data_IF_766517115421
#
_entry.id   IF_766517115421
#
_cell.length_a   1.000
_cell.length_b   1.000
_cell.length_c   1.000
_cell.angle_alpha   90.00
_cell.angle_beta   90.00
_cell.angle_gamma   90.00
#
_symmetry.space_group_name_H-M   'P 1'
#
loop_
_entity.id
_entity.type
_entity.pdbx_description
1 polymer ?
#
# COMPACT_ATOMS: atom_id res chain seq x y z
N UNK A 1 13.40 48.22 3.92
CA UNK A 1 13.30 47.22 4.90
C UNK A 1 12.70 46.33 3.48
N UNK A 2 11.55 46.18 2.73
CA UNK A 2 10.70 45.74 2.26
C UNK A 2 11.30 44.55 1.03
N UNK A 3 12.20 45.18 0.02
CA UNK A 3 13.49 44.33 -0.35
C UNK A 3 13.76 43.61 0.06
N UNK A 4 14.12 43.53 1.54
CA UNK A 4 14.85 42.83 2.49
C UNK A 4 13.79 41.50 2.44
N UNK A 5 12.85 42.01 2.88
CA UNK A 5 11.47 41.09 3.43
C UNK A 5 11.31 40.08 2.11
N UNK A 6 11.13 40.74 0.66
CA UNK A 6 10.53 40.36 -0.14
C UNK A 6 11.78 39.35 -0.73
N UNK A 7 12.97 39.62 -0.65
CA UNK A 7 14.26 38.58 -0.76
C UNK A 7 14.24 37.14 0.28
N UNK A 8 13.90 37.81 1.39
CA UNK A 8 14.04 36.46 2.44
C UNK A 8 12.72 35.43 2.60
N UNK A 9 11.44 36.05 1.65
CA UNK A 9 10.75 35.05 1.71
C UNK A 9 10.73 34.45 0.23
N UNK A 10 11.42 34.89 -0.77
CA UNK A 10 11.45 34.48 -2.35
C UNK A 10 12.66 33.26 -1.68
N UNK A 11 13.90 33.71 -1.04
CA UNK A 11 14.65 32.13 -0.50
C UNK A 11 13.56 31.05 0.46
N UNK A 12 13.24 31.22 1.41
CA UNK A 12 11.95 30.35 1.76
C UNK A 12 11.17 29.51 0.68
N UNK A 13 10.91 30.26 -0.31
CA UNK A 13 9.59 29.83 -0.96
C UNK A 13 10.86 28.85 -1.44
N UNK A 14 11.60 29.52 -2.45
CA UNK A 14 12.60 28.61 -3.11
C UNK A 14 13.33 26.82 -2.26
N UNK A 15 13.90 27.57 -1.10
CA UNK A 15 14.17 26.52 -0.44
C UNK A 15 12.64 25.03 -0.03
N UNK A 16 11.54 25.85 0.33
CA UNK A 16 10.55 25.09 0.27
C UNK A 16 10.24 24.70 -1.00
N UNK A 17 10.63 24.84 -2.03
CA UNK A 17 9.87 24.26 -3.81
C UNK A 17 11.20 23.16 -4.12
N UNK A 18 12.74 23.78 -3.32
CA UNK A 18 13.84 22.66 -3.82
C UNK A 18 13.52 21.56 -2.64
N UNK A 19 13.05 21.15 -1.69
CA UNK A 19 12.14 20.43 -0.73
C UNK A 19 11.19 19.58 -1.21
N UNK A 20 10.31 19.83 -1.51
CA UNK A 20 9.17 19.39 -2.60
C UNK A 20 9.59 18.51 -3.98
N UNK A 21 10.83 19.14 -4.17
CA UNK A 21 11.83 18.51 -5.64
C UNK A 21 12.42 17.52 -4.67
N UNK A 22 12.98 17.58 -4.06
CA UNK A 22 13.74 16.56 -3.33
C UNK A 22 13.28 15.31 -2.47
N UNK A 23 12.50 14.74 -3.08
CA UNK A 23 11.43 13.42 -3.23
C UNK A 23 13.06 12.32 -3.57
N UNK A 24 12.78 11.31 -2.67
CA UNK A 24 14.05 9.76 -2.91
C UNK A 24 12.89 8.77 -2.14
N UNK A 25 12.97 7.87 -3.11
CA UNK A 25 13.69 7.46 -5.09
C UNK A 25 12.99 8.86 -5.95
N UNK A 26 13.76 8.90 -6.81
CA UNK A 26 12.65 9.73 -7.66
C UNK A 26 11.76 9.03 -8.29
N UNK A 27 10.59 9.76 -8.74
CA UNK A 27 9.24 8.98 -9.29
C UNK A 27 9.66 8.14 -10.74
N UNK A 28 11.16 8.53 -11.44
CA UNK A 28 11.52 7.88 -12.79
C UNK A 28 12.07 6.37 -12.22
N UNK A 29 12.55 6.67 -11.11
CA UNK A 29 13.01 5.32 -10.29
C UNK A 29 12.04 3.73 -10.19
N UNK A 30 11.00 4.64 -10.17
CA UNK A 30 9.70 3.65 -9.89
C UNK A 30 9.11 2.57 -11.36
N UNK A 31 9.65 3.70 -12.36
CA UNK A 31 9.53 2.90 -13.84
C UNK A 31 10.07 1.35 -14.13
N UNK A 32 10.87 1.03 -13.38
CA UNK A 32 11.84 -0.57 -13.54
C UNK A 32 11.95 -1.18 -11.92
N UNK A 33 11.57 -0.50 -11.05
CA UNK A 33 11.93 -0.75 -10.28
C UNK A 33 10.87 -0.63 -8.67
N UNK A 34 10.27 -1.87 -8.14
CA UNK A 34 9.63 -2.28 -7.03
C UNK A 34 10.41 -1.30 -6.07
N UNK A 35 9.48 -0.77 -4.98
CA UNK A 35 10.04 -0.13 -3.98
C UNK A 35 10.28 -1.34 -2.64
N UNK A 36 11.60 -1.68 -2.07
CA UNK A 36 11.14 -2.85 -1.11
C UNK A 36 10.51 -2.65 0.06
N UNK A 37 10.73 -1.26 0.52
CA UNK A 37 9.55 -0.76 1.41
C UNK A 37 9.53 0.63 1.33
N UNK A 38 8.17 1.16 1.85
CA UNK A 38 7.89 2.45 1.20
C UNK A 38 7.46 3.29 2.25
N UNK A 39 7.52 4.69 2.64
CA UNK A 39 7.73 5.43 3.65
C UNK A 39 6.22 5.46 4.76
N UNK A 40 5.22 4.92 4.09
CA UNK A 40 4.16 4.42 4.55
C UNK A 40 4.32 2.91 5.32
N UNK A 41 4.74 1.77 4.62
CA UNK A 41 4.93 0.52 5.62
C UNK A 41 5.93 1.08 6.86
N UNK A 42 6.75 1.72 6.75
CA UNK A 42 7.76 2.33 7.69
C UNK A 42 7.00 2.74 8.99
N UNK A 43 5.94 3.43 8.44
CA UNK A 43 5.67 3.95 9.16
C UNK A 43 4.01 3.45 10.28
N UNK A 44 4.26 2.04 10.04
CA UNK A 44 3.24 1.53 10.38
C UNK A 44 3.71 0.43 10.86
N UNK A 45 4.92 -0.05 11.03
CA UNK A 45 5.91 -1.29 11.62
C UNK A 45 5.75 -1.02 13.00
N UNK A 46 4.97 -2.19 13.96
CA UNK A 46 5.14 -2.30 15.11
C UNK A 46 6.06 -3.19 15.75
N UNK A 47 6.62 -3.81 16.88
CA UNK A 47 7.61 -4.45 17.15
C UNK A 47 7.02 -6.15 16.58
N UNK A 48 5.91 -6.01 16.86
CA UNK A 48 5.04 -7.22 16.31
C UNK A 48 4.62 -7.84 14.85
N UNK A 49 4.46 -6.73 14.26
CA UNK A 49 4.40 -6.61 12.96
C UNK A 49 5.08 -7.32 12.39
N UNK A 50 5.09 -8.30 11.24
CA UNK A 50 5.17 -8.96 10.40
C UNK A 50 5.31 -8.16 8.79
N UNK A 51 6.41 -7.72 8.01
CA UNK A 51 5.71 -7.73 6.49
C UNK A 51 5.45 -8.56 6.18
N UNK A 52 4.11 -8.65 5.42
CA UNK A 52 3.60 -9.62 4.22
C UNK A 52 4.00 -8.31 3.37
N UNK A 53 4.79 -8.94 2.34
CA UNK A 53 5.06 -8.35 0.89
C UNK A 53 5.51 -9.01 -0.22
N UNK A 54 4.52 -9.07 -1.12
CA UNK A 54 5.65 -9.87 -2.42
C UNK A 54 5.11 -8.83 -3.65
N UNK A 55 5.73 -7.78 -4.20
CA UNK A 55 5.23 -7.26 -5.74
C UNK A 55 5.15 -8.37 -6.78
N UNK A 56 4.41 -7.69 -7.22
CA UNK A 56 3.73 -8.74 -8.85
C UNK A 56 4.14 -7.87 -9.83
N UNK A 57 3.93 -8.18 -11.02
CA UNK A 57 3.76 -7.31 -12.48
C UNK A 57 2.12 -6.95 -12.67
N UNK A 58 1.41 -5.98 -13.11
CA UNK A 58 -0.13 -6.25 -13.61
C UNK A 58 -1.03 -6.89 -14.50
N UNK A 59 0.32 -7.76 -15.15
CA UNK A 59 -0.11 -9.00 -16.27
C UNK A 59 -0.32 -10.15 -15.21
N UNK A 60 0.58 -10.40 -14.16
CA UNK A 60 0.71 -11.41 -12.78
C UNK A 60 -0.65 -11.01 -12.31
N UNK A 61 -1.52 -10.05 -12.56
CA UNK A 61 -3.09 -10.21 -11.65
C UNK A 61 -4.14 -10.29 -12.54
N UNK A 62 -5.01 -10.64 -11.86
CA UNK A 62 -6.75 -10.70 -12.79
C UNK A 62 -7.19 -9.13 -13.02
N UNK A 63 -7.06 -9.10 -14.20
CA UNK A 63 -7.84 -7.88 -14.54
C UNK A 63 -8.63 -7.12 -13.57
N UNK A 64 -9.73 -7.97 -13.20
CA UNK A 64 -11.18 -7.87 -12.34
C UNK A 64 -10.24 -7.12 -10.92
N UNK A 65 -9.02 -6.65 -10.68
CA UNK A 65 -8.62 -5.97 -9.98
C UNK A 65 -8.34 -4.63 -10.02
N UNK A 66 -8.11 -4.36 -11.44
CA UNK A 66 -7.56 -3.35 -11.64
C UNK A 66 -9.11 -2.05 -11.92
N UNK A 67 -9.99 -3.07 -12.87
CA UNK A 67 -11.43 -2.95 -12.82
C UNK A 67 -11.95 -2.20 -11.03
N UNK A 68 -12.16 -3.16 -9.90
CA UNK A 68 -13.06 -3.12 -8.80
C UNK A 68 -12.32 -1.69 -8.20
N UNK A 69 -10.43 -1.39 -8.59
CA UNK A 69 -10.25 -0.04 -8.46
C UNK A 69 -10.99 1.05 -9.16
N UNK A 70 -10.35 1.18 -10.21
CA UNK A 70 -11.10 2.10 -10.71
C UNK A 70 -13.11 2.18 -10.39
N UNK A 71 -13.44 1.19 -9.95
CA UNK A 71 -15.00 1.51 -9.89
C UNK A 71 -15.55 1.99 -8.21
N UNK A 72 -14.69 1.50 -7.29
CA UNK A 72 -14.23 1.46 -6.21
C UNK A 72 -13.25 3.14 -5.38
N UNK A 73 -12.37 3.23 -6.03
CA UNK A 73 -11.95 4.26 -5.87
C UNK A 73 -11.38 5.60 -6.60
N UNK A 74 -11.35 5.06 -7.58
CA UNK A 74 -11.31 6.26 -9.20
C UNK A 74 -11.66 6.22 -10.39
N UNK A 75 -12.97 5.95 -10.49
CA UNK A 75 -13.71 6.00 -11.87
C UNK A 75 -12.88 6.55 -13.13
N UNK A 76 -12.31 7.87 -13.05
CA UNK A 76 -11.68 8.78 -13.76
C UNK A 76 -10.02 8.88 -14.02
N UNK A 77 -9.61 7.44 -13.64
CA UNK A 77 -8.53 7.55 -13.10
C UNK A 77 -7.62 7.85 -14.67
N UNK A 78 -7.98 7.00 -15.83
CA UNK A 78 -7.86 7.52 -17.14
C UNK A 78 -7.45 9.15 -17.78
N UNK A 79 -8.35 9.78 -17.43
CA UNK A 79 -9.07 10.99 -17.81
C UNK A 79 -8.00 12.17 -17.06
N UNK A 80 -7.51 11.92 -15.77
CA UNK A 80 -6.90 13.29 -15.38
C UNK A 80 -5.49 13.09 -14.73
N UNK A 81 -4.75 13.25 -14.74
CA UNK A 81 -3.00 13.26 -14.68
C UNK A 81 -2.81 13.84 -13.29
N UNK A 82 -2.87 12.98 -12.43
CA UNK A 82 -3.09 12.90 -10.80
C UNK A 82 -4.01 13.52 -9.93
N UNK A 83 -4.96 14.41 -10.32
CA UNK A 83 -6.07 15.29 -9.65
C UNK A 83 -7.05 15.05 -10.59
N UNK A 84 -8.58 14.40 -9.67
CA UNK A 84 -9.46 14.65 -10.94
C UNK A 84 -9.81 16.06 -10.29
N UNK A 85 -9.70 17.05 -11.22
CA UNK A 85 -9.96 18.16 -11.19
C UNK A 85 -11.14 19.23 -11.46
N UNK A 86 -11.78 18.00 -12.84
CA UNK A 86 -13.25 18.35 -13.23
C UNK A 86 -14.03 17.58 -12.16
N UNK A 87 -13.73 16.05 -11.69
CA UNK A 87 -14.86 15.90 -10.75
C UNK A 87 -14.91 16.38 -9.39
N UNK A 88 -13.56 17.51 -9.15
CA UNK A 88 -13.82 18.14 -7.93
C UNK A 88 -14.94 19.44 -7.93
N UNK A 89 -14.37 19.88 -9.24
CA UNK A 89 -15.11 21.27 -9.85
C UNK A 89 -16.38 20.70 -10.02
N UNK A 90 -17.20 20.04 -10.68
CA UNK A 90 -18.32 18.98 -10.63
C UNK A 90 -19.02 19.06 -9.32
N UNK A 91 -18.46 18.37 -8.08
CA UNK A 91 -18.89 18.56 -7.11
C UNK A 91 -19.24 19.47 -6.22
N UNK A 92 -18.17 20.88 -6.79
CA UNK A 92 -18.41 22.09 -6.15
C UNK A 92 -19.40 23.06 -7.15
N UNK A 93 -20.07 22.59 -8.23
CA UNK A 93 -21.21 23.02 -8.82
C UNK A 93 -20.84 24.00 -10.28
N UNK A 94 -19.55 23.38 -10.24
CA UNK A 94 -18.95 23.78 -11.83
C UNK A 94 -20.44 23.06 -12.78
N UNK A 95 -20.48 23.51 -14.21
CA UNK A 95 -21.56 23.11 -14.77
C UNK A 95 -20.92 22.45 -15.92
N UNK A 96 -19.73 22.65 -16.94
CA UNK A 96 -19.16 22.66 -18.05
C UNK A 96 -18.57 21.22 -18.09
N UNK A 97 -18.67 20.51 -18.70
CA UNK A 97 -18.26 18.97 -19.43
C UNK A 97 -16.92 18.63 -19.01
N UNK A 98 -16.26 19.43 -19.50
CA UNK A 98 -14.19 19.96 -20.17
C UNK A 98 -13.89 20.90 -19.15
N UNK A 99 -12.71 20.88 -18.91
CA UNK A 99 -12.14 21.58 -18.09
C UNK A 99 -10.61 21.72 -19.05
N UNK A 100 -10.64 23.06 -19.70
CA UNK A 100 -9.68 23.41 -20.72
C UNK A 100 -8.92 24.41 -19.15
N UNK A 101 -7.14 24.12 -19.25
CA UNK A 101 -6.69 25.32 -18.39
C UNK A 101 -5.61 25.93 -19.78
N UNK A 102 -5.91 25.77 -20.61
CA UNK A 102 -6.00 26.78 -21.75
C UNK A 102 -6.90 27.63 -21.77
N UNK A 103 -7.94 27.48 -21.53
CA UNK A 103 -8.84 28.74 -21.47
C UNK A 103 -9.27 29.66 -20.36
N UNK A 104 -9.04 30.86 -20.33
CA UNK A 104 -9.12 31.85 -18.99
C UNK A 104 -10.13 31.91 -18.11
N UNK A 105 -11.47 31.35 -18.48
CA UNK A 105 -12.47 31.31 -17.70
C UNK A 105 -12.56 29.86 -16.86
N UNK A 106 -11.84 28.97 -17.65
CA UNK A 106 -12.13 27.64 -17.06
C UNK A 106 -10.58 27.81 -15.87
N UNK A 107 -9.89 28.38 -16.01
CA UNK A 107 -9.17 28.53 -15.26
C UNK A 107 -9.76 29.67 -13.71
N UNK A 108 -10.10 30.74 -13.94
CA UNK A 108 -10.46 31.18 -13.66
C UNK A 108 -11.57 30.64 -12.46
N UNK A 109 -12.65 29.50 -13.37
CA UNK A 109 -13.50 28.91 -12.67
C UNK A 109 -13.01 27.94 -11.66
N UNK A 110 -12.06 27.53 -12.00
CA UNK A 110 -11.25 26.91 -11.27
C UNK A 110 -10.47 27.36 -9.96
N UNK A 111 -9.76 28.49 -10.05
CA UNK A 111 -9.36 29.00 -8.75
C UNK A 111 -10.67 29.34 -7.90
N UNK A 112 -11.96 29.82 -8.61
CA UNK A 112 -12.91 30.40 -7.28
C UNK A 112 -13.04 29.13 -7.03
N UNK A 113 -13.01 27.56 -7.12
CA UNK A 113 -13.41 26.30 -6.25
C UNK A 113 -12.61 26.34 -5.16
N UNK A 114 -11.37 26.81 -5.41
CA UNK A 114 -10.35 26.64 -4.28
C UNK A 114 -10.88 26.73 -2.82
N UNK A 115 -11.15 28.07 -2.58
CA UNK A 115 -11.74 28.62 -1.26
C UNK A 115 -12.80 27.41 -0.72
N UNK A 116 -13.58 26.85 -1.19
CA UNK A 116 -15.27 26.10 -0.98
C UNK A 116 -14.43 24.55 -0.85
N UNK A 117 -13.16 24.09 -2.05
CA UNK A 117 -12.78 22.61 -1.48
C UNK A 117 -11.91 23.10 -0.40
N UNK A 118 -11.55 23.73 0.21
CA UNK A 118 -10.75 24.01 1.15
C UNK A 118 -11.70 23.87 2.63
N UNK A 119 -12.93 24.82 2.60
CA UNK A 119 -14.05 24.67 3.68
C UNK A 119 -14.50 23.85 3.36
N UNK A 120 -14.86 23.06 2.77
CA UNK A 120 -15.82 21.50 2.89
C UNK A 120 -14.98 20.48 2.56
N UNK A 121 -13.41 20.24 2.96
CA UNK A 121 -12.37 19.26 3.38
C UNK A 121 -12.69 18.17 3.94
N UNK A 122 -13.78 18.63 5.08
CA UNK A 122 -13.73 17.06 5.93
C UNK A 122 -15.23 16.60 5.03
N UNK A 123 -15.99 17.16 4.08
CA UNK A 123 -17.08 16.44 3.26
C UNK A 123 -16.35 15.81 2.05
N UNK A 124 -15.20 16.46 1.87
CA UNK A 124 -14.50 15.83 0.28
C UNK A 124 -13.77 14.77 0.97
N UNK A 125 -13.84 14.18 2.16
CA UNK A 125 -12.75 12.91 2.77
C UNK A 125 -13.43 11.46 2.07
N UNK A 126 -12.59 11.26 0.94
CA UNK A 126 -12.53 10.20 -0.09
C UNK A 126 -12.54 10.52 -1.48
N UNK A 127 -12.54 11.72 -1.73
CA UNK A 127 -12.32 12.11 -3.16
C UNK A 127 -10.97 12.43 -3.74
N UNK A 128 -10.00 11.42 -3.14
CA UNK A 128 -8.34 11.14 -3.56
C UNK A 128 -8.09 10.15 -4.71
N UNK A 129 -7.49 10.67 -5.91
CA UNK A 129 -7.18 9.56 -6.50
C UNK A 129 -6.92 8.57 -6.56
N UNK A 130 -6.39 7.86 -7.01
CA UNK A 130 -5.48 6.43 -6.84
C UNK A 130 -3.87 6.93 -7.16
N UNK A 131 -3.47 7.99 -7.78
CA UNK A 131 -2.39 8.40 -8.09
C UNK A 131 -1.76 9.20 -6.06
N UNK A 132 -2.43 10.00 -5.88
CA UNK A 132 -2.97 10.68 -5.00
C UNK A 132 -2.52 9.41 -3.61
N UNK A 133 -3.53 8.48 -3.57
CA UNK A 133 -2.97 7.63 -2.31
C UNK A 133 -1.62 6.71 -2.70
N UNK A 134 -1.39 6.64 -4.10
CA UNK A 134 0.15 6.16 -4.20
C UNK A 134 1.10 7.17 -3.66
N UNK A 135 1.23 8.70 -4.04
CA UNK A 135 2.41 9.34 -3.81
C UNK A 135 2.33 8.76 -2.04
N UNK A 136 0.74 9.12 -1.47
CA UNK A 136 0.59 9.11 0.22
C UNK A 136 1.64 7.79 0.39
N UNK A 137 0.98 6.72 -0.16
CA UNK A 137 2.00 5.17 0.58
C UNK A 137 3.28 5.32 0.13
N UNK A 138 4.30 5.64 -1.01
CA UNK A 138 5.12 5.56 -1.38
C UNK A 138 6.10 6.39 -0.48
N UNK A 139 5.85 7.91 -0.27
CA UNK A 139 6.54 9.08 -0.06
C UNK A 139 6.29 9.70 1.62
N UNK A 140 5.19 9.37 1.82
CA UNK A 140 4.51 10.08 3.26
C UNK A 140 4.25 9.33 4.32
N UNK A 141 4.61 9.39 5.36
CA UNK A 141 4.01 8.88 6.88
C UNK A 141 2.75 9.84 6.97
N UNK A 142 1.94 8.80 8.29
CA UNK A 142 0.73 9.20 8.70
C UNK A 142 0.91 10.68 9.16
N UNK A 143 1.08 11.64 8.87
CA UNK A 143 1.01 12.85 9.36
C UNK A 143 -0.56 13.54 9.19
N UNK A 144 -1.08 14.52 10.41
CA UNK A 144 -2.69 15.15 10.02
C UNK A 144 -2.50 16.89 9.84
N UNK A 145 -1.25 17.29 8.89
CA UNK A 145 -1.04 18.28 8.54
C UNK A 145 -1.18 19.17 7.22
N UNK A 146 -2.27 19.52 6.98
CA UNK A 146 -2.45 20.04 5.69
C UNK A 146 -1.00 20.34 4.46
N UNK A 147 -0.03 20.54 5.09
CA UNK A 147 0.79 20.67 4.40
C UNK A 147 1.20 19.18 3.89
N UNK A 148 1.07 18.09 4.18
CA UNK A 148 0.85 17.03 4.05
C UNK A 148 0.27 16.97 2.54
N UNK A 149 -1.43 17.30 2.53
CA UNK A 149 -1.95 16.99 1.42
C UNK A 149 -1.21 17.83 0.07
N UNK A 150 -0.85 19.04 0.22
CA UNK A 150 -0.13 20.14 -0.63
C UNK A 150 0.78 19.02 -1.15
N UNK A 151 2.16 17.95 -0.28
CA UNK A 151 2.94 17.34 -1.04
C UNK A 151 2.46 16.00 -2.05
N UNK A 152 1.44 15.43 -1.11
CA UNK A 152 0.61 14.26 -2.05
C UNK A 152 0.45 14.57 -3.36
N UNK A 153 -0.23 15.86 -3.81
CA UNK A 153 -0.51 16.67 -5.01
C UNK A 153 0.35 16.73 -5.70
N UNK A 154 1.56 17.58 -5.30
CA UNK A 154 3.00 17.62 -6.42
C UNK A 154 3.55 15.92 -6.57
N UNK A 155 3.43 15.35 -5.19
CA UNK A 155 4.53 14.21 -5.59
C UNK A 155 3.52 13.09 -6.98
N UNK A 156 2.00 13.44 -6.42
CA UNK A 156 1.24 12.59 -7.68
C UNK A 156 1.67 13.16 -8.83
N UNK A 157 1.55 14.64 -9.26
CA UNK A 157 1.88 15.14 -10.83
C UNK A 157 3.34 14.51 -11.13
N UNK A 158 4.08 14.54 -10.40
CA UNK A 158 5.07 13.91 -10.79
C UNK A 158 5.37 12.35 -11.07
N UNK A 159 4.35 12.06 -10.28
CA UNK A 159 3.81 10.32 -10.13
C UNK A 159 3.58 10.17 -11.88
N UNK A 160 2.48 11.00 -12.29
CA UNK A 160 1.93 11.26 -13.95
C UNK A 160 2.80 11.64 -14.77
N UNK A 161 3.89 12.38 -14.42
CA UNK A 161 4.76 13.10 -15.77
C UNK A 161 5.60 11.80 -15.48
N UNK A 162 5.94 11.06 -14.84
CA UNK A 162 7.10 10.22 -15.27
C UNK A 162 6.82 8.51 -15.38
N UNK A 163 5.34 8.49 -14.97
CA UNK A 163 4.98 6.77 -15.42
C UNK A 163 3.65 6.97 -16.18
N UNK A 164 3.47 5.76 -16.83
CA UNK A 164 2.43 5.61 -17.53
C UNK A 164 1.56 5.04 -16.47
N UNK A 165 -0.39 5.26 -16.86
CA UNK A 165 -1.28 4.95 -16.18
C UNK A 165 -1.29 3.40 -15.56
N UNK A 166 -0.64 2.72 -16.58
CA UNK A 166 -0.62 1.11 -16.35
C UNK A 166 0.42 0.63 -15.01
N UNK A 167 1.58 1.32 -15.16
CA UNK A 167 2.94 1.33 -14.12
C UNK A 167 1.97 1.72 -12.74
N UNK A 168 1.51 2.94 -13.06
CA UNK A 168 0.89 3.75 -11.69
C UNK A 168 -0.54 2.90 -11.07
N UNK A 169 -1.06 1.69 -11.62
CA UNK A 169 -1.77 1.00 -11.45
C UNK A 169 -1.17 -0.56 -10.76
N UNK A 170 -0.16 -0.50 -11.21
CA UNK A 170 0.66 -1.68 -10.90
C UNK A 170 1.19 -1.75 -9.61
N UNK A 171 1.79 -0.48 -9.79
CA UNK A 171 2.44 0.08 -7.93
C UNK A 171 1.38 0.41 -6.79
N UNK A 172 0.63 0.97 -7.32
CA UNK A 172 -0.75 1.14 -6.41
C UNK A 172 -1.18 -0.66 -5.55
N UNK A 173 -1.13 -1.30 -6.32
CA UNK A 173 -1.62 -2.80 -6.40
C UNK A 173 -1.09 -3.45 -5.31
N UNK A 174 0.32 -2.91 -5.69
CA UNK A 174 1.40 -3.51 -4.61
C UNK A 174 1.83 -3.05 -3.72
N UNK A 175 1.54 -1.76 -3.76
CA UNK A 175 1.83 -1.10 -2.10
C UNK A 175 0.63 -0.85 -1.19
N UNK A 176 -0.28 -0.91 -1.49
CA UNK A 176 -1.75 -0.41 -0.79
C UNK A 176 -1.66 -1.59 0.33
N UNK A 177 -2.07 -0.80 1.46
CA UNK A 177 -2.28 -1.84 2.80
C UNK A 177 -3.57 -2.80 2.58
N UNK A 178 -3.63 -3.84 2.85
CA UNK A 178 -4.62 -4.62 2.92
C UNK A 178 -5.08 -5.71 3.89
N UNK A 179 -4.63 -5.13 5.30
CA UNK A 179 -4.55 -6.05 6.12
C UNK A 179 -3.35 -5.49 7.31
N UNK A 180 -3.45 -6.09 8.93
CA UNK A 180 -2.31 -5.69 9.31
C UNK A 180 -0.71 -6.10 8.93
N UNK A 181 -0.21 -5.73 8.36
CA UNK A 181 0.88 -6.04 8.27
C UNK A 181 1.04 -6.84 6.66
N UNK A 182 -0.03 -5.92 6.04
CA UNK A 182 0.16 -6.94 4.62
C UNK A 182 -0.16 -6.03 3.58
N UNK A 183 0.63 -6.08 2.77
CA UNK A 183 0.54 -4.88 1.63
C UNK A 183 0.63 -5.26 0.27
N UNK A 184 0.46 -4.79 -0.75
CA UNK A 184 -0.29 -5.39 -1.81
C UNK A 184 -1.24 -6.19 -2.04
N UNK A 185 -1.59 -6.78 -3.57
CA UNK A 185 -2.65 -7.86 -3.73
C UNK A 185 -2.00 -8.91 -3.74
N UNK A 186 -0.76 -9.01 -4.05
CA UNK A 186 -0.45 -11.24 -3.88
C UNK A 186 -0.23 -10.99 -2.41
N UNK A 187 0.34 -10.56 -1.42
CA UNK A 187 0.28 -10.76 -0.28
C UNK A 187 -1.03 -10.83 0.32
N UNK A 188 -2.78 -10.01 -0.31
CA UNK A 188 -3.42 -10.08 0.60
C UNK A 188 -4.66 -11.67 -0.06
N UNK A 189 -4.54 -11.67 -1.04
CA UNK A 189 -4.82 -12.53 -2.15
C UNK A 189 -4.27 -14.40 -0.99
N UNK A 190 -2.78 -14.02 -1.13
CA UNK A 190 -2.73 -15.32 -0.10
C UNK A 190 -2.74 -15.98 0.98
N UNK A 191 -3.06 -14.12 1.90
CA UNK A 191 -3.28 -14.47 3.62
C UNK A 191 -4.59 -14.77 3.42
N UNK A 192 -5.46 -14.09 2.68
CA UNK A 192 -7.10 -14.25 2.83
C UNK A 192 -8.31 -15.75 1.64
N UNK A 193 -7.19 -15.73 0.85
CA UNK A 193 -8.27 -16.32 -0.09
C UNK A 193 -7.26 -18.29 -0.67
N UNK A 194 -5.95 -17.76 -0.39
CA UNK A 194 -4.96 -18.56 -0.26
C UNK A 194 -4.57 -18.65 -2.09
N UNK A 195 -4.86 -17.88 -2.57
CA UNK A 195 -4.37 -18.16 -3.77
C UNK A 195 -3.76 -16.80 -4.27
N UNK A 196 -3.39 -17.10 -5.49
CA UNK A 196 -2.84 -15.98 -6.52
C UNK A 196 -3.30 -14.99 -6.83
N UNK A 197 -2.92 -13.73 -6.80
CA UNK A 197 -3.58 -12.65 -7.33
C UNK A 197 -4.13 -12.84 -8.68
N UNK A 198 -3.58 -13.66 -9.42
CA UNK A 198 -3.73 -13.68 -11.10
C UNK A 198 -4.90 -14.73 -10.94
N UNK A 199 -5.35 -15.32 -10.09
CA UNK A 199 -6.66 -16.40 -10.06
C UNK A 199 -7.89 -16.07 -9.04
N UNK A 200 -8.08 -14.67 -8.37
CA UNK A 200 -9.04 -14.36 -7.56
C UNK A 200 -10.56 -14.15 -8.29
N UNK A 201 -11.39 -14.33 -8.07
CA UNK A 201 -12.58 -14.21 -8.68
C UNK A 201 -12.76 -12.74 -8.45
N UNK A 202 -14.51 -11.98 -9.24
CA UNK A 202 -14.76 -11.09 -9.41
C UNK A 202 -15.14 -11.19 -7.77
N UNK A 203 -15.48 -11.40 -6.90
CA UNK A 203 -16.35 -11.18 -5.65
C UNK A 203 -15.28 -11.11 -4.48
N UNK A 204 -14.04 -12.00 -4.38
CA UNK A 204 -12.45 -12.01 -4.05
C UNK A 204 -11.89 -10.45 -3.96
N UNK A 205 -11.60 -10.42 -5.19
CA UNK A 205 -10.72 -9.17 -5.83
C UNK A 205 -12.03 -7.40 -5.16
N UNK A 206 -13.49 -7.16 -5.66
CA UNK A 206 -14.37 -6.81 -4.69
C UNK A 206 -13.99 -6.45 -3.20
N UNK A 207 -13.89 -7.85 -2.82
CA UNK A 207 -13.28 -7.51 -1.12
C UNK A 207 -12.35 -7.16 -0.81
N UNK A 208 -10.92 -7.55 -1.60
CA UNK A 208 -10.01 -6.35 -1.40
C UNK A 208 -9.87 -5.04 -1.42
N UNK A 209 -10.50 -4.77 -3.22
CA UNK A 209 -10.75 -3.01 -3.18
C UNK A 209 -11.68 -2.97 -1.57
N UNK A 210 -12.89 -3.68 -1.10
CA UNK A 210 -13.61 -2.83 -0.40
C UNK A 210 -13.04 -2.43 1.00
N UNK A 211 -11.65 -3.05 1.21
CA UNK A 211 -10.97 -3.29 2.12
C UNK A 211 -10.31 -1.66 2.47
N UNK A 212 -9.85 -0.89 1.37
CA UNK A 212 -8.66 0.11 1.36
C UNK A 212 -9.17 1.14 1.93
N UNK A 213 -10.61 1.76 2.53
CA UNK A 213 -10.56 2.80 3.46
C UNK A 213 -10.43 2.16 4.79
N UNK A 214 -10.53 0.86 5.31
CA UNK A 214 -10.23 1.06 6.52
C UNK A 214 -9.17 -0.81 6.72
N UNK A 215 -8.12 -0.93 6.51
CA UNK A 215 -7.32 -2.14 5.89
C UNK A 215 -7.36 -3.03 7.26
N UNK A 216 -7.19 -2.92 8.17
CA UNK A 216 -6.87 -3.12 9.54
C UNK A 216 -7.95 -3.76 10.52
N UNK A 217 -9.25 -2.95 10.00
CA UNK A 217 -10.30 -3.68 10.51
C UNK A 217 -11.28 -3.53 9.74
N UNK A 218 -10.89 -3.74 8.38
CA UNK A 218 -12.66 -3.83 7.55
C UNK A 218 -11.53 -4.68 6.36
N UNK A 219 -11.28 -6.38 6.05
CA UNK A 219 -10.87 -6.82 5.68
C UNK A 219 -11.44 -8.48 5.38
N UNK A 220 -10.97 -9.20 4.28
CA UNK A 220 -11.68 -10.14 3.98
C UNK A 220 -11.59 -11.76 5.18
N UNK A 221 -10.77 -11.28 6.31
CA UNK A 221 -10.80 -12.14 7.38
C UNK A 221 -11.75 -11.60 8.74
N UNK A 222 -11.97 -10.33 8.85
CA UNK A 222 -13.25 -9.92 9.45
C UNK A 222 -14.76 -10.03 9.25
N UNK A 223 -14.83 -9.35 8.42
CA UNK A 223 -15.85 -9.46 7.02
C UNK A 223 -17.15 -8.60 7.58
N UNK A 224 -16.98 -7.41 8.16
CA UNK A 224 -17.41 -6.67 8.76
C UNK A 224 -18.50 -6.07 7.61
N UNK A 225 -19.92 -5.48 8.42
CA UNK A 225 -20.97 -5.16 7.42
C UNK A 225 -20.77 -4.12 6.60
N UNK A 226 -20.26 -2.85 6.72
CA UNK A 226 -19.29 -2.17 5.89
C UNK A 226 -18.53 -2.59 4.80
N UNK A 227 -17.68 -3.63 5.04
CA UNK A 227 -16.65 -4.47 3.96
C UNK A 227 -17.90 -4.91 2.69
N UNK A 228 -19.10 -6.05 3.27
CA UNK A 228 -19.57 -6.73 3.07
C UNK A 228 -20.35 -5.39 1.83
N UNK A 229 -20.75 -4.48 2.34
CA UNK A 229 -21.84 -3.41 1.76
C UNK A 229 -21.06 -2.64 0.75
N UNK A 230 -19.62 -2.14 0.57
CA UNK A 230 -19.00 -1.84 -0.24
C UNK A 230 -18.51 -2.51 -1.18
N UNK A 231 -18.17 -3.54 -1.08
CA UNK A 231 -17.88 -5.29 -1.98
C UNK A 231 -19.23 -5.26 -2.73
N UNK A 232 -20.59 -5.52 -2.13
CA UNK A 232 -21.44 -5.45 -3.02
C UNK A 232 -22.08 -4.23 -3.79
N UNK A 233 -21.40 -3.25 -3.44
CA UNK A 233 -21.55 -1.52 -4.09
C UNK A 233 -21.03 -1.77 -5.52
N UNK A 234 -19.37 -2.14 -5.19
CA UNK A 234 -18.34 -2.33 -6.27
C UNK A 234 -18.88 -3.32 -7.03
N UNK A 235 -19.75 -4.64 -6.83
CA UNK A 235 -20.16 -5.70 -7.88
C UNK A 235 -21.21 -5.29 -8.39
N UNK A 236 -22.06 -5.07 -7.40
CA UNK A 236 -23.32 -4.29 -8.47
C UNK A 236 -22.71 -3.28 -9.68
N UNK A 237 -22.09 -2.07 -9.33
CA UNK A 237 -21.52 -1.44 -10.63
C UNK A 237 -20.70 -1.91 -11.92
N UNK A 238 -20.00 -2.92 -11.39
CA UNK A 238 -19.53 -4.15 -12.27
C UNK A 238 -20.44 -5.07 -13.30
N UNK A 239 -21.38 -4.96 -12.78
CA UNK A 239 -22.54 -5.75 -13.44
C UNK A 239 -23.24 -4.47 -14.39
N UNK A 240 -22.88 -3.09 -14.07
CA UNK A 240 -23.37 -2.10 -15.06
C UNK A 240 -24.55 -1.32 -14.29
N UNK A 241 -24.98 -1.63 -13.13
CA UNK A 241 -26.08 -0.99 -12.42
C UNK A 241 -25.38 0.13 -11.84
N UNK A 242 -26.64 1.36 -11.75
CA UNK A 242 -26.00 2.61 -11.25
C UNK A 242 -27.18 2.57 -10.00
N UNK A 243 -25.94 2.66 -9.10
CA UNK A 243 -26.18 2.54 -7.39
C UNK A 243 -26.13 3.75 -7.27
N UNK A 244 -26.51 4.59 -6.38
CA UNK A 244 -26.04 6.15 -5.40
C UNK A 244 -24.99 5.10 -3.85
N UNK A 245 -24.76 6.36 -3.77
CA UNK A 245 -23.74 6.15 -3.00
C UNK A 245 -24.30 7.76 -1.81
N UNK A 246 -24.84 6.53 -0.69
CA UNK A 246 -24.99 7.20 0.65
C UNK A 246 -23.90 8.19 1.02
N UNK A 247 -24.37 9.15 1.41
CA UNK A 247 -23.07 10.18 2.08
C UNK A 247 -22.06 9.28 3.07
N UNK A 248 -22.77 9.03 3.91
CA UNK A 248 -22.13 8.54 4.71
C UNK A 248 -22.08 6.83 4.67
N UNK A 249 -20.86 6.00 4.82
CA UNK A 249 -20.83 4.72 4.79
C UNK A 249 -21.34 4.04 6.37
N UNK A 250 -21.86 3.13 6.27
CA UNK A 250 -22.61 2.17 7.32
C UNK A 250 -21.45 1.90 8.73
N UNK A 251 -21.76 2.53 10.04
CA UNK A 251 -21.16 2.01 10.57
C UNK A 251 -20.54 0.87 10.66
N UNK A 252 -18.91 0.64 11.46
CA UNK A 252 -18.77 -0.79 11.26
C UNK A 252 -19.48 -1.55 12.40
N UNK A 253 -19.62 -2.94 12.23
CA UNK A 253 -20.53 -3.74 13.24
C UNK A 253 -19.40 -3.57 14.68
N UNK A 254 -19.56 -3.60 15.67
CA UNK A 254 -18.92 -3.15 17.03
C UNK A 254 -17.38 -4.27 17.49
N UNK A 255 -16.51 -3.65 17.63
CA UNK A 255 -15.03 -4.65 17.74
C UNK A 255 -14.68 -5.75 16.37
N UNK A 256 -13.51 -5.77 15.62
CA UNK A 256 -12.87 -6.58 14.53
C UNK A 256 -12.84 -7.95 15.90
N UNK A 257 -14.02 -9.20 15.74
CA UNK A 257 -13.58 -10.22 16.16
C UNK A 257 -12.22 -10.66 16.35
N UNK A 258 -11.42 -11.17 17.18
CA UNK A 258 -10.02 -11.88 17.35
C UNK A 258 -9.61 -12.76 16.17
N UNK A 259 -8.65 -11.95 15.09
CA UNK A 259 -7.78 -12.95 14.44
C UNK A 259 -8.29 -13.77 14.72
N UNK A 260 -8.15 -15.07 13.44
CA UNK A 260 -8.11 -16.29 13.75
C UNK A 260 -6.98 -16.32 13.31
N UNK A 261 -5.98 -17.25 14.48
CA UNK A 261 -4.75 -17.05 14.33
C UNK A 261 -4.65 -18.61 13.80
N UNK A 262 -4.12 -18.45 12.62
CA UNK A 262 -3.77 -19.51 11.66
C UNK A 262 -3.70 -20.77 12.80
N UNK A 263 -4.37 -21.86 12.74
CA UNK A 263 -3.94 -23.51 13.69
C UNK A 263 -2.53 -23.22 13.13
N UNK A 264 -1.22 -23.22 13.97
CA UNK A 264 -0.03 -23.14 14.24
C UNK A 264 0.47 -24.83 13.02
N UNK A 265 0.90 -24.22 11.93
CA UNK A 265 1.17 -25.15 11.40
C UNK A 265 2.35 -26.39 12.33
N UNK A 266 1.84 -27.20 12.55
CA UNK A 266 2.42 -28.06 13.64
C UNK A 266 3.73 -28.43 13.43
N UNK A 267 4.97 -27.81 14.04
CA UNK A 267 5.61 -27.92 14.21
C UNK A 267 6.33 -29.53 12.92
N UNK A 268 7.22 -29.21 12.17
CA UNK A 268 7.52 -30.57 12.17
C UNK A 268 8.32 -31.55 13.22
N UNK A 269 7.79 -32.37 13.21
CA UNK A 269 8.22 -33.34 14.48
C UNK A 269 9.96 -33.58 14.95
N UNK A 270 10.40 -33.18 15.63
CA UNK A 270 11.93 -32.83 16.02
C UNK A 270 12.62 -34.08 16.29
N UNK A 271 12.97 -34.15 14.53
CA UNK A 271 14.46 -35.28 14.48
C UNK A 271 14.57 -35.87 15.47
N UNK A 272 14.69 -36.93 16.12
CA UNK A 272 15.60 -37.38 17.30
C UNK A 272 17.33 -36.45 17.17
N UNK A 273 17.47 -35.70 18.01
CA UNK A 273 18.65 -35.10 18.50
C UNK A 273 19.61 -36.00 18.67
N UNK A 274 20.54 -36.82 17.66
CA UNK A 274 21.44 -37.19 18.20
C UNK A 274 22.21 -37.11 19.58
N UNK A 275 22.18 -37.06 20.44
CA UNK A 275 22.99 -36.77 21.71
C UNK A 275 24.47 -37.36 21.61
N UNK A 276 25.50 -37.00 20.97
CA UNK A 276 26.68 -36.96 20.82
C UNK A 276 27.32 -37.08 22.17
N UNK A 277 27.22 -38.01 22.72
CA UNK A 277 28.13 -38.45 23.79
C UNK A 277 29.39 -37.79 23.91
N UNK A 278 30.43 -36.97 24.76
CA UNK A 278 31.41 -36.75 24.61
C UNK A 278 32.60 -38.16 24.65
N UNK A 279 33.12 -37.56 23.59
CA UNK A 279 34.47 -38.86 23.44
C UNK A 279 35.20 -39.06 24.76
N UNK A 280 35.35 -40.00 24.66
CA UNK A 280 36.20 -40.33 26.08
C UNK A 280 37.77 -40.18 25.64
N UNK A 281 38.44 -39.47 26.80
CA UNK A 281 40.01 -39.38 26.49
C UNK A 281 40.79 -40.26 26.11
N UNK A 282 41.94 -40.43 25.69
CA UNK A 282 42.92 -41.88 25.34
C UNK A 282 43.30 -42.22 26.32
N UNK A 283 42.83 -43.43 26.69
CA UNK A 283 43.35 -44.33 27.49
C UNK A 283 45.47 -44.39 27.72
N UNK A 284 45.63 -43.99 28.11
CA UNK A 284 47.73 -44.25 28.34
C UNK A 284 47.83 -45.59 28.72
N UNK A 285 48.51 -46.87 27.50
CA UNK A 285 48.02 -47.80 27.66
C UNK A 285 49.77 -48.30 28.87
N UNK A 286 48.95 -49.33 29.98
CA UNK A 286 50.43 -49.34 31.07
C UNK A 286 51.44 -50.39 30.10
N UNK A 287 52.60 -50.28 30.71
CA UNK A 287 53.42 -51.34 29.66
C UNK A 287 52.83 -52.89 29.93
N UNK A 288 53.33 -53.62 28.47
CA UNK A 288 53.11 -54.90 28.58
C UNK A 288 54.30 -55.67 29.18
N UNK A 289 54.07 -56.56 30.17
CA UNK A 289 54.92 -57.60 31.17
C UNK A 289 55.18 -58.56 29.70
N UNK A 290 56.48 -58.44 29.64
CA UNK A 290 57.00 -59.58 28.61
C UNK A 290 57.23 -61.22 28.88
N UNK A 291 56.32 -61.84 28.20
CA UNK A 291 56.48 -63.26 28.61
C UNK A 291 58.55 -63.96 27.99
N UNK A 292 58.83 -63.84 29.16
CA UNK A 292 60.15 -64.95 29.21
C UNK A 292 60.10 -66.04 28.78
N UNK A 293 60.90 -66.58 27.43
CA UNK A 293 60.94 -67.08 26.61
C UNK A 293 62.76 -68.18 27.62
N UNK A 294 62.39 -69.21 27.36
CA UNK A 294 63.33 -70.31 28.07
C UNK A 294 64.39 -70.33 27.31
N UNK A 295 66.07 -70.12 27.52
CA UNK A 295 67.11 -70.85 26.76
C UNK A 295 67.68 -71.15 25.43
N UNK A 296 68.78 -70.73 25.47
CA UNK A 296 69.94 -71.92 24.87
C UNK A 296 71.40 -71.66 25.05
N UNK A 297 72.12 -72.61 25.26
CA UNK A 297 73.65 -72.55 25.80
C UNK A 297 74.79 -72.33 24.75
N UNK A 298 75.55 -72.14 25.70
CA UNK A 298 76.84 -72.20 24.83
C UNK A 298 78.12 -71.37 25.83
#
# INVERSE_FOLDING_TARGET
MLRRLLLGLGVVVGLFVLWLFAVWPPPSWYRTHWPRRTAFMASRDTPDSLLRYRPVPLDSMTPVLAQAVLIGEDGNFYQHSGIDYLGLAIALGYKRRTLDFGNPDDRAAFVAVLPRAWSRRDRLRGASTVTQQLAKNLYLSSSRNPLRKVKEAVIAWRLESALDKRRIMELYLNVVELGDGTWGVEAASQRYFQRSARKLSRDQAAALVATLPFPRSSNPGYKPGRMRWRQNLILRRMRGEWVEVPQAEPEADAAPPPVPVAPDEEAPAEAPVDSGAPEPAPEVPAPESTPVVPGDST
#
